data_IF_246660437199
#
_entry.id   IF_246660437199
#
_cell.length_a   1.000
_cell.length_b   1.000
_cell.length_c   1.000
_cell.angle_alpha   90.00
_cell.angle_beta   90.00
_cell.angle_gamma   90.00
#
_symmetry.space_group_name_H-M   'P 1'
#
loop_
_entity.id
_entity.type
_entity.pdbx_description
1 polymer ?
#
# COMPACT_ATOMS: atom_id res chain seq x y z
N UNK A 1 10.06 -12.71 -13.64
CA UNK A 1 10.22 -11.14 -13.25
C UNK A 1 9.50 -11.34 -11.64
N UNK A 2 9.70 -12.04 -10.55
CA UNK A 2 9.59 -12.69 -9.23
C UNK A 2 9.30 -10.85 -9.07
N UNK A 3 7.53 -10.56 -8.71
CA UNK A 3 6.91 -8.91 -8.41
C UNK A 3 7.71 -8.58 -6.77
N UNK A 4 8.66 -7.71 -6.83
CA UNK A 4 8.95 -7.24 -5.85
C UNK A 4 8.14 -7.37 -4.49
N UNK A 5 8.27 -8.09 -3.73
CA UNK A 5 7.02 -8.39 -1.99
C UNK A 5 7.15 -7.01 -0.94
N UNK A 6 6.64 -5.67 -2.08
CA UNK A 6 6.92 -4.06 -1.19
C UNK A 6 5.13 -4.46 -0.38
N UNK A 7 5.11 -3.22 0.45
CA UNK A 7 3.58 -3.14 1.10
C UNK A 7 3.21 -2.41 -0.28
N UNK A 8 3.20 -2.30 -1.36
CA UNK A 8 2.19 -2.19 -2.44
C UNK A 8 1.38 -2.66 -2.81
N UNK A 9 2.05 -4.15 -3.19
CA UNK A 9 1.39 -5.50 -3.26
C UNK A 9 0.80 -6.22 -2.06
N UNK A 10 0.66 -5.85 -1.05
CA UNK A 10 0.25 -6.52 -0.11
C UNK A 10 -1.10 -5.95 0.54
N UNK A 11 -2.19 -6.82 0.56
CA UNK A 11 -3.88 -6.68 1.24
C UNK A 11 -3.72 -5.86 2.28
N UNK A 12 -2.71 -6.12 3.59
CA UNK A 12 -2.69 -5.29 4.25
C UNK A 12 -2.49 -3.65 4.52
N UNK A 13 -1.79 -3.59 3.32
CA UNK A 13 -1.23 -1.87 3.26
C UNK A 13 -2.28 -1.16 2.75
N UNK A 14 -2.46 0.02 3.31
CA UNK A 14 -3.70 1.15 3.12
C UNK A 14 -3.30 2.27 2.37
N UNK A 15 -2.89 2.46 1.79
CA UNK A 15 -2.24 3.82 0.65
C UNK A 15 -2.96 4.80 1.13
N UNK A 16 -2.32 5.83 1.37
CA UNK A 16 -3.23 7.19 1.72
C UNK A 16 -3.41 8.16 0.49
N UNK A 17 -4.26 9.05 0.46
CA UNK A 17 -4.38 9.77 -0.73
C UNK A 17 -4.89 11.11 -0.34
N UNK A 18 -4.00 11.84 -0.94
CA UNK A 18 -4.29 13.73 -1.11
C UNK A 18 -5.01 14.11 -1.57
N UNK A 19 -6.21 15.48 -1.41
CA UNK A 19 -6.91 15.76 -1.88
C UNK A 19 -6.22 16.96 -2.86
N UNK A 20 -6.21 16.57 -4.24
CA UNK A 20 -5.50 17.61 -5.12
C UNK A 20 -6.63 18.86 -6.23
N UNK A 21 -7.97 18.39 -5.87
CA UNK A 21 -9.21 19.33 -6.49
C UNK A 21 -10.43 19.02 -5.85
N UNK A 22 -11.37 19.88 -6.18
CA UNK A 22 -12.70 20.21 -5.36
C UNK A 22 -12.94 18.19 -5.16
N UNK A 23 -12.88 17.39 -5.76
CA UNK A 23 -13.54 15.66 -6.01
C UNK A 23 -12.22 14.98 -6.49
N UNK A 24 -11.30 15.32 -6.60
CA UNK A 24 -9.91 14.41 -7.11
C UNK A 24 -8.94 14.29 -5.72
N UNK A 25 -8.87 13.11 -5.61
CA UNK A 25 -7.69 11.93 -4.94
C UNK A 25 -6.81 11.57 -5.90
N UNK A 26 -5.36 11.80 -5.10
CA UNK A 26 -4.32 11.54 -6.02
C UNK A 26 -3.68 10.39 -4.81
N UNK A 27 -3.87 8.75 -5.47
CA UNK A 27 -2.76 8.17 -4.61
C UNK A 27 -1.16 8.44 -4.04
N UNK A 28 -0.22 8.58 -2.87
CA UNK A 28 0.70 9.07 -2.43
C UNK A 28 1.35 7.88 -2.19
N UNK A 29 2.53 7.80 -2.13
CA UNK A 29 3.52 6.90 -1.50
C UNK A 29 3.93 6.56 -0.31
N UNK A 30 3.25 7.04 0.79
CA UNK A 30 2.74 7.18 1.86
C UNK A 30 1.55 5.93 2.26
N UNK A 31 1.55 5.09 3.12
CA UNK A 31 0.20 4.41 3.63
C UNK A 31 0.83 4.18 4.81
N UNK A 32 0.29 3.20 5.52
CA UNK A 32 0.23 2.43 6.49
C UNK A 32 -0.16 0.95 6.49
N UNK A 33 0.85 0.44 7.65
CA UNK A 33 0.31 -0.78 7.99
C UNK A 33 -1.04 -1.21 8.84
N UNK A 34 -1.54 -2.05 9.02
CA UNK A 34 -2.35 -2.32 10.46
C UNK A 34 -1.76 -3.20 11.21
N UNK A 35 -0.80 -4.06 11.37
CA UNK A 35 -0.45 -4.95 12.06
C UNK A 35 1.31 -5.48 11.16
N UNK A 36 2.35 -4.96 12.07
CA UNK A 36 2.49 -3.99 13.22
C UNK A 36 1.81 -3.04 12.67
N UNK A 37 1.24 -1.71 13.73
CA UNK A 37 0.80 -0.45 13.39
C UNK A 37 1.58 0.54 13.01
N UNK A 38 2.04 0.30 11.81
CA UNK A 38 2.98 1.30 11.56
C UNK A 38 2.82 1.86 10.61
N UNK A 39 2.23 4.30 11.36
CA UNK A 39 1.72 4.73 10.67
C UNK A 39 2.24 5.10 9.18
N UNK A 40 3.39 5.26 9.20
CA UNK A 40 4.05 6.31 8.20
C UNK A 40 5.16 5.18 7.34
N UNK A 41 4.75 4.47 6.09
CA UNK A 41 5.23 3.63 5.37
C UNK A 41 4.95 3.91 4.41
N UNK A 42 6.43 3.57 3.21
CA UNK A 42 6.33 3.82 1.65
C UNK A 42 6.00 2.68 1.13
N UNK A 43 5.11 2.87 -0.34
CA UNK A 43 4.94 1.72 -1.10
C UNK A 43 5.79 0.62 -1.70
N UNK A 44 7.42 1.24 -1.78
CA UNK A 44 8.56 0.79 -2.06
C UNK A 44 9.08 0.07 -1.15
N UNK A 45 8.90 0.10 0.40
CA UNK A 45 9.32 -0.56 1.55
C UNK A 45 9.16 -2.05 1.61
N UNK A 46 9.76 -3.03 1.78
CA UNK A 46 9.76 -4.39 1.53
C UNK A 46 8.67 -4.85 2.89
N UNK A 47 7.96 -5.79 2.32
CA UNK A 47 6.86 -6.32 2.68
C UNK A 47 7.17 -6.48 4.16
N UNK A 48 5.90 -6.14 5.02
CA UNK A 48 6.20 -7.07 6.40
C UNK A 48 5.71 -8.70 6.43
N UNK A 49 6.63 -9.48 7.71
CA UNK A 49 6.36 -10.37 8.29
C UNK A 49 4.83 -10.57 7.54
N UNK A 50 4.03 -9.50 7.81
CA UNK A 50 2.58 -10.46 7.34
C UNK A 50 2.33 -10.06 6.06
N UNK A 51 2.87 -9.85 5.55
CA UNK A 51 3.06 -10.26 3.79
C UNK A 51 1.89 -11.17 3.57
N UNK A 52 1.10 -10.51 2.99
CA UNK A 52 -0.18 -11.30 2.30
C UNK A 52 -0.48 -10.98 1.16
N UNK A 53 -0.36 -11.38 -0.43
CA UNK A 53 -0.24 -10.84 -1.57
C UNK A 53 -1.90 -10.35 -2.24
N UNK A 54 -1.88 -8.94 -2.28
CA UNK A 54 -3.06 -8.51 -3.00
C UNK A 54 -3.42 -9.19 -4.13
N UNK A 55 -4.75 -10.45 -3.84
CA UNK A 55 -5.49 -10.84 -4.89
C UNK A 55 -5.40 -9.97 -6.55
N UNK A 56 -4.97 -9.71 -7.47
CA UNK A 56 -5.58 -8.75 -8.24
C UNK A 56 -6.54 -8.89 -8.60
N UNK A 57 -7.97 -8.53 -8.66
CA UNK A 57 -9.43 -8.47 -9.16
C UNK A 57 -8.76 -8.54 -10.57
N UNK A 58 -8.48 -9.40 -11.60
CA UNK A 58 -9.16 -9.69 -13.11
C UNK A 58 -10.86 -9.38 -12.68
N UNK A 59 -10.99 -8.51 -13.77
CA UNK A 59 -12.24 -8.47 -13.72
C UNK A 59 -12.48 -6.93 -14.88
#
# INVERSE_FOLDING_TARGET
MDGEKTCETCRHFRRHYVKRGRNWYIPIKLGHCGEPRIRYKQTDTPACHRYSEAQKKGG
#
